data_IF_401459263582
#
_entry.id   IF_401459263582
#
_cell.length_a   1.000
_cell.length_b   1.000
_cell.length_c   1.000
_cell.angle_alpha   90.00
_cell.angle_beta   90.00
_cell.angle_gamma   90.00
#
_symmetry.space_group_name_H-M   'P 1'
#
loop_
_entity.id
_entity.type
_entity.pdbx_description
1 polymer ?
#
# COMPACT_ATOMS: atom_id res chain seq x y z
N UNK A 1 -5.28 -11.10 3.56
CA UNK A 1 -4.98 -11.09 2.12
C UNK A 1 -4.93 -9.65 2.31
N UNK A 2 -3.97 -8.49 1.82
CA UNK A 2 -3.87 -7.22 1.13
C UNK A 2 -2.99 -6.72 0.32
N UNK A 3 -3.53 -6.22 -0.37
CA UNK A 3 -2.42 -5.19 -1.68
C UNK A 3 -2.37 -3.79 -1.16
N UNK A 4 -1.38 -3.84 -1.71
CA UNK A 4 -0.76 -2.49 -1.07
C UNK A 4 0.10 -1.53 -2.22
N UNK A 5 -0.50 -0.33 -2.68
CA UNK A 5 0.19 0.36 -3.82
C UNK A 5 0.25 1.92 -3.14
N UNK A 6 1.08 2.24 -3.98
CA UNK A 6 1.72 4.11 -3.90
C UNK A 6 1.38 4.85 -5.00
N UNK A 7 0.06 5.76 -4.95
CA UNK A 7 -0.30 6.74 -5.98
C UNK A 7 0.29 8.18 -6.11
N UNK A 8 1.37 8.43 -6.70
CA UNK A 8 2.22 10.14 -7.01
C UNK A 8 1.49 10.55 -7.93
N UNK A 9 0.41 10.58 -8.36
CA UNK A 9 -0.72 11.54 -8.83
C UNK A 9 -0.93 12.78 -8.24
N UNK A 10 -1.67 11.81 -7.12
CA UNK A 10 -2.17 12.77 -6.14
C UNK A 10 -1.32 14.01 -5.22
N UNK A 11 -0.43 14.22 -6.01
CA UNK A 11 0.12 15.36 -5.22
C UNK A 11 -0.25 17.03 -4.48
N UNK A 12 0.43 17.03 -3.72
CA UNK A 12 -0.05 17.93 -3.16
C UNK A 12 0.63 19.56 -2.60
N UNK A 13 0.36 20.38 -3.61
CA UNK A 13 1.25 22.19 -3.40
C UNK A 13 1.98 22.34 -2.29
N UNK A 14 2.55 22.91 -1.77
CA UNK A 14 3.09 23.58 -0.67
C UNK A 14 2.87 24.79 -1.08
N UNK A 15 1.73 25.13 0.20
CA UNK A 15 0.58 26.12 -0.15
C UNK A 15 1.35 26.74 1.66
N UNK A 16 2.35 27.98 1.18
CA UNK A 16 2.43 28.30 2.83
C UNK A 16 2.02 29.51 3.43
N UNK A 17 0.17 29.88 2.71
CA UNK A 17 -0.78 31.01 3.01
C UNK A 17 -1.95 30.68 3.50
N UNK A 18 -2.02 28.82 3.02
CA UNK A 18 -3.47 28.80 4.16
C UNK A 18 -3.04 28.35 5.31
N UNK A 19 -3.86 29.34 6.27
CA UNK A 19 -4.02 29.62 7.59
C UNK A 19 -5.03 27.67 7.57
N UNK A 20 -4.59 27.12 8.61
CA UNK A 20 -4.74 26.01 9.02
C UNK A 20 -5.83 25.72 9.49
N UNK A 21 -7.30 24.89 8.78
CA UNK A 21 -8.98 25.58 9.79
C UNK A 21 -8.45 24.82 11.11
N UNK A 22 -9.80 25.53 11.89
CA UNK A 22 -9.64 24.86 12.87
C UNK A 22 -9.93 23.07 13.15
N UNK A 23 -8.49 22.80 13.89
CA UNK A 23 -8.94 21.43 14.50
C UNK A 23 -10.39 21.17 14.89
N UNK A 24 -11.08 20.32 14.77
CA UNK A 24 -12.64 20.10 15.01
C UNK A 24 -13.54 21.15 14.81
N UNK A 25 -13.49 21.98 13.38
CA UNK A 25 -14.62 22.33 13.01
C UNK A 25 -16.03 21.49 12.40
N UNK A 26 -16.89 22.36 11.89
CA UNK A 26 -18.42 21.57 11.33
C UNK A 26 -17.76 20.27 10.09
N UNK A 27 -16.93 20.60 9.39
CA UNK A 27 -16.30 19.80 8.14
C UNK A 27 -14.66 19.49 8.71
N UNK A 28 -14.32 18.92 9.98
CA UNK A 28 -13.22 18.04 10.03
C UNK A 28 -13.87 16.62 10.44
N UNK A 29 -12.92 15.80 9.91
CA UNK A 29 -13.12 14.29 10.21
C UNK A 29 -13.79 13.85 10.90
N UNK A 30 -14.62 12.87 11.13
CA UNK A 30 -14.66 11.91 12.72
C UNK A 30 -13.60 11.43 12.82
N UNK A 31 -13.56 10.99 14.15
CA UNK A 31 -12.58 10.12 14.97
C UNK A 31 -12.56 8.71 14.07
N UNK A 32 -13.65 7.96 13.65
CA UNK A 32 -13.45 6.96 12.54
C UNK A 32 -12.63 7.21 10.99
N UNK A 33 -13.02 8.56 10.31
CA UNK A 33 -12.71 9.12 9.37
C UNK A 33 -11.33 9.12 9.77
N UNK A 34 -10.67 9.62 10.68
CA UNK A 34 -9.61 10.30 11.30
C UNK A 34 -8.98 8.74 11.61
N UNK A 35 -8.90 7.17 11.58
CA UNK A 35 -8.61 6.21 11.68
C UNK A 35 -8.51 5.27 10.72
N UNK A 36 -8.92 6.30 9.08
CA UNK A 36 -8.60 5.44 8.08
C UNK A 36 -7.24 5.87 7.54
N UNK A 37 -6.59 6.87 7.81
CA UNK A 37 -5.14 7.55 8.01
C UNK A 37 -4.72 7.00 8.69
N UNK A 38 -3.09 6.63 8.15
CA UNK A 38 -2.02 6.63 9.54
C UNK A 38 -1.30 7.94 9.43
N UNK A 39 -0.69 7.69 10.96
CA UNK A 39 -0.18 8.95 10.99
C UNK A 39 1.43 9.53 10.42
N UNK A 40 1.82 10.34 10.72
CA UNK A 40 3.56 10.40 10.69
C UNK A 40 4.67 9.76 11.34
N UNK A 41 3.70 9.42 12.83
CA UNK A 41 4.12 8.72 13.95
C UNK A 41 4.58 7.57 13.70
N UNK A 42 3.47 6.35 12.82
CA UNK A 42 3.59 5.30 12.74
C UNK A 42 4.39 5.08 11.39
N UNK A 43 4.30 5.45 10.51
CA UNK A 43 5.51 5.51 9.18
C UNK A 43 7.10 5.69 10.03
N UNK A 44 7.12 7.30 10.79
CA UNK A 44 8.69 7.13 11.67
C UNK A 44 8.65 5.99 12.13
N UNK A 45 8.07 5.67 12.94
CA UNK A 45 8.36 4.50 13.74
C UNK A 45 8.26 2.96 12.49
N UNK A 46 8.18 2.89 11.90
CA UNK A 46 8.52 1.81 10.90
C UNK A 46 9.52 1.88 10.13
N UNK A 47 10.15 3.31 9.66
CA UNK A 47 11.32 3.69 9.16
C UNK A 47 12.78 3.54 10.29
N UNK A 48 12.45 3.33 11.92
CA UNK A 48 13.16 3.01 12.40
C UNK A 48 13.47 1.34 12.34
N UNK A 49 12.13 0.93 12.47
CA UNK A 49 12.50 -1.00 12.31
C UNK A 49 12.91 -1.81 10.77
N UNK A 50 12.84 -0.94 9.76
CA UNK A 50 13.37 -1.50 8.61
C UNK A 50 15.13 -1.55 8.59
N UNK A 51 15.48 -2.55 9.03
CA UNK A 51 16.82 -2.70 8.81
C UNK A 51 17.17 -1.61 7.33
N UNK A 52 18.51 -1.14 7.62
CA UNK A 52 19.49 -0.62 6.27
C UNK A 52 19.67 -1.23 5.61
N UNK A 53 19.38 -0.83 3.82
CA UNK A 53 20.13 -1.59 2.63
C UNK A 53 21.11 -2.45 3.11
N UNK A 54 21.16 -3.89 3.38
CA UNK A 54 22.85 -4.98 3.74
C UNK A 54 23.24 -4.62 2.60
N UNK A 55 24.60 -4.97 2.29
CA UNK A 55 25.79 -5.09 1.14
C UNK A 55 24.99 -6.29 0.43
N UNK A 56 24.48 -6.79 1.25
CA UNK A 56 23.87 -8.75 0.69
C UNK A 56 22.94 -8.20 -0.72
N UNK A 57 22.06 -6.95 -0.63
CA UNK A 57 20.82 -6.54 -1.33
C UNK A 57 21.32 -6.04 -2.81
N UNK A 58 22.34 -5.90 -3.17
CA UNK A 58 23.25 -5.18 -4.18
C UNK A 58 22.49 -6.17 -5.74
N UNK A 59 22.24 -7.29 -5.70
CA UNK A 59 22.18 -7.56 -7.08
C UNK A 59 21.23 -8.68 -7.29
N UNK A 60 19.76 -8.68 -6.72
CA UNK A 60 19.03 -8.94 -7.69
C UNK A 60 18.12 -8.00 -8.14
N UNK A 61 18.52 -7.95 -9.65
CA UNK A 61 17.67 -6.69 -10.74
C UNK A 61 15.95 -7.73 -10.70
N UNK A 62 15.67 -7.30 -9.89
CA UNK A 62 13.73 -7.85 -9.97
C UNK A 62 13.20 -7.07 -11.43
N UNK A 63 13.58 -5.99 -11.56
CA UNK A 63 12.60 -5.55 -12.59
C UNK A 63 13.34 -6.29 -14.05
N UNK A 64 12.60 -5.82 -15.39
CA UNK A 64 13.32 -6.78 -16.60
C UNK A 64 14.32 -5.41 -17.01
N UNK A 65 15.40 -6.07 -17.30
CA UNK A 65 16.05 -5.32 -18.23
C UNK A 65 15.81 -4.97 -19.43
N UNK A 66 15.19 -4.21 -20.14
CA UNK A 66 14.81 -4.09 -21.33
C UNK A 66 15.17 -5.35 -22.40
N UNK A 67 14.09 -6.06 -22.82
CA UNK A 67 13.49 -6.93 -23.74
C UNK A 67 12.81 -6.09 -24.58
N UNK A 68 12.99 -5.54 -25.53
CA UNK A 68 12.68 -4.48 -26.55
C UNK A 68 11.19 -4.05 -26.75
N UNK A 69 10.10 -4.63 -25.72
CA UNK A 69 9.07 -4.83 -26.44
C UNK A 69 7.88 -4.25 -25.03
N UNK A 70 8.51 -3.89 -23.91
CA UNK A 70 7.37 -3.55 -22.70
C UNK A 70 7.68 -1.91 -22.29
N UNK A 71 6.95 -1.18 -22.32
CA UNK A 71 6.76 0.03 -21.86
C UNK A 71 6.49 0.24 -20.34
N UNK A 72 6.60 -0.24 -19.54
CA UNK A 72 5.62 -1.05 -18.79
C UNK A 72 7.07 -1.30 -17.55
N UNK A 73 7.02 -0.16 -16.92
CA UNK A 73 8.34 0.26 -16.38
C UNK A 73 7.86 -0.10 -14.52
N UNK A 74 7.99 -0.79 -13.61
CA UNK A 74 7.58 -0.83 -12.59
C UNK A 74 8.45 0.18 -11.79
N UNK A 75 9.78 0.33 -11.21
CA UNK A 75 11.02 1.36 -11.22
C UNK A 75 11.33 1.83 -12.41
N UNK A 76 11.08 2.97 -12.49
CA UNK A 76 12.07 3.68 -13.13
C UNK A 76 13.15 4.63 -12.19
N UNK A 77 14.23 4.16 -12.31
CA UNK A 77 15.79 4.82 -11.95
C UNK A 77 15.82 6.43 -12.55
N UNK A 78 14.16 7.16 -12.51
CA UNK A 78 14.74 8.60 -13.22
C UNK A 78 15.11 9.26 -11.49
N UNK A 79 16.25 9.71 -11.84
CA UNK A 79 17.20 10.46 -10.91
C UNK A 79 16.09 11.45 -10.61
N UNK A 80 14.97 11.27 -9.26
CA UNK A 80 14.07 11.83 -8.36
C UNK A 80 14.61 13.39 -7.72
N UNK A 81 15.66 13.88 -8.41
CA UNK A 81 16.34 15.21 -8.05
C UNK A 81 15.36 16.71 -8.98
N UNK A 82 14.61 17.23 -7.75
CA UNK A 82 14.37 18.35 -8.05
C UNK A 82 12.39 19.31 -7.60
N UNK A 83 11.69 18.25 -7.36
CA UNK A 83 10.44 18.67 -7.48
C UNK A 83 9.96 18.81 -6.10
N UNK A 84 10.45 18.02 -4.90
CA UNK A 84 10.12 18.29 -3.48
C UNK A 84 10.20 19.48 -3.25
N UNK A 85 10.69 20.67 -3.35
CA UNK A 85 10.42 21.60 -2.78
C UNK A 85 8.70 22.46 -3.84
N UNK A 86 8.06 21.69 -4.25
CA UNK A 86 6.69 22.09 -4.95
C UNK A 86 6.06 21.40 -4.39
N UNK A 87 5.79 20.76 -3.77
CA UNK A 87 5.16 19.56 -3.15
C UNK A 87 5.64 19.44 -1.91
N UNK A 88 4.22 19.00 -0.55
CA UNK A 88 4.77 18.77 0.51
C UNK A 88 3.88 17.38 0.88
N UNK A 89 2.89 16.91 0.33
CA UNK A 89 2.20 15.38 -0.05
C UNK A 89 2.39 15.11 -1.22
N UNK A 90 3.70 14.24 -1.31
CA UNK A 90 3.83 13.46 -3.25
C UNK A 90 3.21 12.70 -3.57
N UNK A 91 2.49 12.32 -2.59
CA UNK A 91 1.41 10.98 -3.19
C UNK A 91 0.50 10.51 -1.78
N UNK A 92 -0.28 9.48 -2.15
CA UNK A 92 -0.79 8.69 -1.15
C UNK A 92 -0.48 7.09 -1.37
N UNK A 93 -0.10 6.28 -0.30
CA UNK A 93 -0.09 4.66 -0.29
C UNK A 93 -1.56 4.47 0.35
N UNK A 94 -1.88 3.54 -0.07
CA UNK A 94 -3.45 2.50 0.42
C UNK A 94 -2.76 1.22 -0.10
N UNK A 95 -3.50 0.91 1.36
CA UNK A 95 -3.42 -0.70 1.48
C UNK A 95 -4.87 -0.97 1.92
N UNK A 96 -5.37 -1.93 0.85
CA UNK A 96 -6.52 -2.45 0.84
C UNK A 96 -6.91 -3.69 0.57
N UNK A 97 -8.10 -4.51 1.00
CA UNK A 97 -8.98 -6.08 1.01
C UNK A 97 -8.36 -6.34 -0.13
N UNK A 98 -7.62 -7.38 -0.75
CA UNK A 98 -7.43 -7.55 -2.17
C UNK A 98 -8.48 -8.98 -2.08
N UNK A 99 -9.71 -8.81 -1.55
CA UNK A 99 -10.53 -9.23 -1.89
C UNK A 99 -11.87 -9.20 -2.36
N UNK A 100 -12.29 -7.87 -1.51
CA UNK A 100 -13.26 -6.46 -1.65
C UNK A 100 -12.92 -5.46 -2.48
N UNK A 101 -11.59 -5.21 -2.63
CA UNK A 101 -11.04 -4.04 -3.28
C UNK A 101 -11.70 -3.08 -2.36
N UNK A 102 -11.40 -2.86 -0.96
CA UNK A 102 -12.08 -1.84 -0.56
C UNK A 102 -10.81 -1.45 0.41
N UNK A 103 -10.92 -0.23 0.40
CA UNK A 103 -9.66 0.84 1.11
C UNK A 103 -9.97 0.26 2.85
N UNK A 104 -8.67 0.06 3.38
CA UNK A 104 -8.43 0.12 4.69
C UNK A 104 -7.73 0.90 5.53
N UNK A 105 -6.46 0.75 5.05
CA UNK A 105 -5.99 2.39 5.40
C UNK A 105 -5.07 3.12 4.44
N UNK A 106 -4.91 4.45 4.45
CA UNK A 106 -4.09 5.34 3.49
C UNK A 106 -2.99 5.98 4.35
N UNK A 107 -2.06 6.40 3.77
CA UNK A 107 -1.00 6.99 4.16
C UNK A 107 -0.01 8.08 3.14
N UNK A 108 -0.14 9.48 3.79
CA UNK A 108 0.42 10.47 3.00
C UNK A 108 1.49 10.59 2.58
N UNK A 109 2.09 9.82 1.74
CA UNK A 109 3.63 10.03 1.24
C UNK A 109 4.69 11.39 1.29
N UNK A 110 5.30 11.67 1.88
CA UNK A 110 6.36 12.91 1.86
C UNK A 110 7.48 12.20 1.66
N UNK A 111 7.92 12.80 0.51
CA UNK A 111 8.95 12.58 -0.41
C UNK A 111 9.20 11.18 -0.95
N UNK A 112 9.69 10.10 -0.67
CA UNK A 112 9.85 9.29 -2.07
C UNK A 112 8.85 7.77 -1.56
N UNK A 113 8.46 6.71 -1.65
CA UNK A 113 8.30 5.66 -1.99
C UNK A 113 9.34 5.11 -0.83
N UNK A 114 9.13 4.57 0.08
CA UNK A 114 9.77 3.76 0.61
C UNK A 114 9.16 2.63 1.67
N UNK A 115 10.12 1.62 1.92
CA UNK A 115 10.20 0.38 2.54
C UNK A 115 9.20 0.77 3.72
N UNK A 116 9.45 1.51 4.29
CA UNK A 116 8.45 2.42 6.24
C UNK A 116 7.16 2.08 5.67
N UNK A 117 6.56 2.25 4.34
CA UNK A 117 5.12 2.53 4.38
C UNK A 117 4.57 0.92 3.99
N UNK A 118 4.92 0.83 3.79
CA UNK A 118 4.86 -0.61 3.69
C UNK A 118 4.75 -1.75 4.95
N UNK A 119 5.83 -1.60 5.44
CA UNK A 119 6.11 -1.61 7.25
C UNK A 119 5.01 -1.50 7.52
N UNK A 120 4.87 0.34 8.12
CA UNK A 120 3.65 0.82 8.68
C UNK A 120 1.80 0.16 8.48
N UNK A 121 1.74 -0.15 7.18
CA UNK A 121 0.49 -1.00 6.56
C UNK A 121 0.10 -2.15 7.42
N UNK A 122 1.49 -2.74 7.00
CA UNK A 122 1.50 -4.84 7.93
C UNK A 122 1.48 -4.03 9.24
N UNK A 123 2.31 -3.12 9.62
CA UNK A 123 1.73 -3.40 11.18
C UNK A 123 0.62 -2.67 12.04
N UNK A 124 -0.70 -1.72 10.84
CA UNK A 124 -1.69 -2.39 10.95
C UNK A 124 -2.55 -2.71 11.08
N UNK A 125 -2.14 -3.91 9.64
CA UNK A 125 -2.89 -5.01 9.55
C UNK A 125 -2.94 -6.13 10.75
N UNK A 126 -1.77 -6.13 11.17
CA UNK A 126 -1.60 -7.23 12.58
C UNK A 126 -2.39 -6.89 14.17
N UNK A 127 -2.36 -5.51 14.09
CA UNK A 127 -3.13 -5.07 15.16
C UNK A 127 -4.28 -5.14 14.82
N UNK A 128 -4.96 -4.71 13.91
CA UNK A 128 -6.18 -5.04 13.55
C UNK A 128 -7.07 -6.10 13.64
N UNK A 129 -5.63 -7.36 13.77
CA UNK A 129 -5.85 -8.98 13.04
C UNK A 129 -5.09 -9.89 14.03
N UNK A 130 -5.19 -9.70 15.26
CA UNK A 130 -4.08 -10.47 16.19
C UNK A 130 -4.54 -11.91 16.11
N UNK A 131 -5.48 -12.28 16.01
CA UNK A 131 -5.83 -13.61 15.86
C UNK A 131 -5.31 -14.26 14.86
N UNK A 132 -5.19 -13.96 13.31
CA UNK A 132 -4.99 -14.50 12.33
C UNK A 132 -3.82 -15.21 12.11
N UNK A 133 -3.32 -16.49 11.83
CA UNK A 133 -2.14 -17.22 12.16
C UNK A 133 -1.65 -16.83 10.50
N UNK A 134 -1.78 -16.67 9.51
CA UNK A 134 -1.99 -16.86 8.06
C UNK A 134 -2.38 -15.36 7.33
N UNK A 135 -1.21 -14.85 6.54
CA UNK A 135 -1.53 -13.69 5.94
C UNK A 135 -0.97 -13.51 4.63
N UNK A 136 -1.55 -12.70 3.56
CA UNK A 136 -1.07 -12.50 2.50
C UNK A 136 -0.82 -11.45 1.71
N UNK A 137 0.53 -10.63 1.14
CA UNK A 137 0.92 -9.82 1.43
C UNK A 137 0.73 -9.25 -0.27
N UNK A 138 0.16 -8.78 -1.05
CA UNK A 138 0.38 -8.15 -2.07
C UNK A 138 0.95 -6.46 -2.10
N UNK A 139 2.31 -6.70 -2.74
CA UNK A 139 2.65 -5.11 -3.40
C UNK A 139 3.69 -5.30 -4.83
N UNK A 140 3.62 -4.35 -5.40
CA UNK A 140 4.33 -4.38 -6.89
C UNK A 140 6.09 -4.38 -6.19
N UNK A 141 6.34 -3.80 -5.42
CA UNK A 141 7.64 -4.37 -5.05
C UNK A 141 8.01 -5.31 -3.66
N UNK A 142 6.95 -6.75 -3.35
CA UNK A 142 6.90 -7.54 -2.54
C UNK A 142 7.97 -7.78 -2.50
N UNK A 143 8.39 -8.42 -4.23
CA UNK A 143 9.61 -9.30 -3.52
C UNK A 143 11.04 -8.54 -3.40
N UNK A 144 11.37 -7.39 -3.21
CA UNK A 144 11.85 -6.34 -2.74
C UNK A 144 11.64 -6.17 -1.24
N UNK A 145 10.75 -6.12 -0.59
CA UNK A 145 10.25 -5.40 0.85
C UNK A 145 9.88 -6.79 1.24
N UNK A 146 9.78 -8.22 1.06
CA UNK A 146 10.00 -9.26 1.67
C UNK A 146 10.97 -9.40 2.59
N UNK A 147 12.28 -9.27 2.40
CA UNK A 147 13.42 -9.47 3.37
C UNK A 147 13.25 -8.56 4.94
N UNK A 148 12.86 -7.25 3.99
CA UNK A 148 12.26 -6.02 5.39
C UNK A 148 11.71 -6.55 5.93
N UNK A 149 10.26 -6.56 5.04
CA UNK A 149 9.18 -6.87 6.41
C UNK A 149 9.70 -8.45 7.49
N UNK A 150 10.27 -8.91 7.09
CA UNK A 150 10.12 -10.44 7.68
C UNK A 150 11.42 -10.06 8.71
N UNK A 151 12.56 -9.45 9.03
CA UNK A 151 13.53 -8.57 9.55
C UNK A 151 12.78 -7.65 10.71
N UNK A 152 12.13 -6.81 10.13
CA UNK A 152 11.12 -5.65 11.10
C UNK A 152 10.03 -6.43 12.31
N UNK A 153 9.77 -7.81 11.52
CA UNK A 153 8.97 -8.46 12.50
C UNK A 153 9.06 -9.93 13.20
N UNK A 154 10.52 -10.42 12.85
CA UNK A 154 10.93 -11.23 13.23
C UNK A 154 11.87 -10.81 14.04
N UNK A 155 12.18 -9.71 14.90
CA UNK A 155 13.09 -9.73 15.50
C UNK A 155 12.87 -9.85 16.89
N UNK A 156 12.96 -10.59 17.69
CA UNK A 156 13.49 -10.85 19.06
C UNK A 156 14.31 -9.83 20.49
N UNK A 157 14.04 -8.37 19.56
CA UNK A 157 15.13 -7.87 19.97
C UNK A 157 14.60 -6.77 21.59
N UNK A 158 15.14 -7.63 22.72
CA UNK A 158 14.61 -7.45 23.69
C UNK A 158 14.77 -5.90 24.69
N UNK A 159 15.15 -4.90 23.93
CA UNK A 159 15.66 -3.70 24.32
C UNK A 159 15.03 -2.08 24.06
N UNK A 160 14.09 -2.41 23.25
CA UNK A 160 12.89 -1.39 22.97
C UNK A 160 11.48 -1.76 24.05
N UNK A 161 11.24 -1.11 24.90
CA UNK A 161 9.87 -0.53 25.93
C UNK A 161 8.69 -0.19 24.62
N UNK A 162 8.53 -0.89 23.86
CA UNK A 162 7.25 -0.45 22.90
C UNK A 162 6.36 -2.06 22.34
N UNK A 163 5.80 -2.58 23.46
CA UNK A 163 4.74 -4.07 23.55
C UNK A 163 4.40 -4.43 22.06
N UNK A 164 4.68 -3.77 20.96
CA UNK A 164 4.06 -3.95 20.13
C UNK A 164 4.39 -5.32 18.92
N UNK A 165 5.44 -5.67 18.87
CA UNK A 165 6.80 -6.54 18.68
C UNK A 165 6.87 -7.82 19.28
N UNK A 166 6.36 -8.06 20.16
CA UNK A 166 6.43 -9.62 21.19
C UNK A 166 4.87 -10.18 20.80
N UNK A 167 4.51 -9.69 19.96
CA UNK A 167 3.01 -10.94 19.52
C UNK A 167 2.94 -10.88 18.43
N UNK A 168 3.96 -10.93 17.24
CA UNK A 168 3.71 -11.59 15.89
C UNK A 168 5.29 -12.34 15.50
N UNK A 169 5.59 -13.72 16.24
CA UNK A 169 6.72 -14.23 15.63
C UNK A 169 6.48 -14.86 14.06
N UNK A 170 5.14 -14.84 13.46
CA UNK A 170 4.63 -15.44 12.31
C UNK A 170 4.98 -15.23 11.11
N UNK A 171 6.24 -14.33 10.41
CA UNK A 171 6.23 -13.78 9.27
C UNK A 171 6.62 -14.69 8.92
N UNK A 172 7.39 -15.53 9.39
CA UNK A 172 8.70 -16.86 8.08
C UNK A 172 7.65 -17.64 7.25
N UNK A 173 6.83 -18.67 8.11
CA UNK A 173 6.41 -19.62 7.58
C UNK A 173 4.60 -20.14 7.52
N UNK A 174 3.99 -18.40 8.01
CA UNK A 174 1.95 -18.32 8.07
C UNK A 174 1.78 -16.82 6.82
N UNK A 175 3.39 -16.20 5.98
CA UNK A 175 2.82 -15.41 5.52
C UNK A 175 3.34 -15.69 4.25
N UNK A 176 2.36 -15.55 2.79
CA UNK A 176 2.70 -15.67 1.24
C UNK A 176 3.08 -14.03 0.72
N UNK A 177 3.80 -13.99 0.31
CA UNK A 177 4.25 -12.85 -0.52
C UNK A 177 4.12 -12.98 -1.95
N UNK A 178 3.27 -11.43 -2.73
CA UNK A 178 2.86 -11.51 -4.33
C UNK A 178 3.31 -10.46 -4.72
N UNK A 179 3.70 -10.04 -5.75
CA UNK A 179 2.97 -8.72 -6.57
C UNK A 179 1.87 -8.90 -7.64
N UNK A 180 1.20 -8.05 -7.43
CA UNK A 180 -0.05 -7.82 -8.12
C UNK A 180 0.21 -8.67 -9.59
N UNK A 181 -1.49 -8.72 -10.06
CA UNK A 181 -0.81 -9.80 -11.24
C UNK A 181 -0.58 -9.28 -12.95
N UNK A 182 -0.74 -8.01 -12.68
CA UNK A 182 -0.24 -7.52 -13.47
C UNK A 182 1.39 -6.28 -13.59
N UNK A 183 1.23 -6.16 -12.20
CA UNK A 183 2.96 -5.08 -12.01
C UNK A 183 3.90 -6.38 -12.36
N UNK A 184 3.53 -7.73 -11.98
CA UNK A 184 3.98 -9.04 -11.92
C UNK A 184 5.14 -9.07 -13.62
N UNK A 185 4.48 -8.98 -14.26
CA UNK A 185 4.88 -8.74 -16.05
C UNK A 185 5.94 -7.81 -16.21
N UNK A 186 5.89 -6.86 -15.20
CA UNK A 186 7.33 -5.71 -15.27
C UNK A 186 8.58 -6.21 -14.56
N UNK A 187 8.46 -7.08 -13.82
CA UNK A 187 9.75 -7.92 -13.48
C UNK A 187 10.27 -9.10 -14.27
N UNK A 188 11.33 -9.24 -13.46
CA UNK A 188 12.23 -10.83 -13.94
C UNK A 188 11.18 -11.89 -14.68
N UNK A 189 11.13 -12.89 -15.33
CA UNK A 189 11.25 -14.25 -15.03
C UNK A 189 11.20 -14.98 -13.77
N UNK A 190 12.37 -15.13 -13.21
CA UNK A 190 11.94 -15.52 -11.86
C UNK A 190 10.68 -15.21 -10.73
N UNK A 191 10.64 -13.69 -10.43
CA UNK A 191 9.49 -13.26 -9.95
C UNK A 191 8.04 -13.19 -10.74
N UNK A 192 7.85 -13.56 -12.05
CA UNK A 192 7.11 -14.24 -12.29
C UNK A 192 6.36 -15.51 -12.08
N UNK A 193 7.71 -16.44 -11.34
CA UNK A 193 7.16 -17.84 -10.69
C UNK A 193 7.42 -17.59 -9.72
N UNK A 194 7.82 -16.88 -8.81
CA UNK A 194 8.22 -16.89 -7.57
C UNK A 194 6.97 -15.96 -7.05
N UNK A 195 6.62 -14.93 -7.32
CA UNK A 195 5.46 -14.07 -6.76
C UNK A 195 3.95 -13.40 -7.52
N UNK A 196 4.48 -14.24 -8.50
CA UNK A 196 2.81 -14.00 -9.34
C UNK A 196 1.73 -15.00 -8.18
N UNK A 197 0.71 -13.58 -8.18
CA UNK A 197 -0.73 -15.00 -7.20
C UNK A 197 -1.00 -15.87 -8.16
N UNK A 198 -1.00 -15.98 -9.00
CA UNK A 198 -1.79 -17.71 -9.89
C UNK A 198 -0.96 -18.92 -10.02
N UNK A 199 0.59 -18.69 -9.02
CA UNK A 199 1.55 -19.53 -8.71
C UNK A 199 1.22 -19.94 -7.31
N UNK A 200 1.15 -18.65 -6.67
CA UNK A 200 1.14 -18.90 -5.47
C UNK A 200 -0.06 -19.79 -4.52
N UNK A 201 0.22 -20.49 -3.72
CA UNK A 201 -1.08 -20.71 -3.33
C UNK A 201 -1.52 -20.28 -2.20
N UNK A 202 -2.90 -20.16 -1.80
CA UNK A 202 -3.83 -19.33 -1.17
C UNK A 202 -3.94 -18.17 -1.22
N UNK A 203 -3.17 -17.20 -2.25
CA UNK A 203 -3.57 -15.81 -2.92
C UNK A 203 -5.16 -16.27 -3.52
N UNK A 204 -5.22 -17.48 -4.01
CA UNK A 204 -6.68 -18.13 -4.71
C UNK A 204 -6.70 -17.04 -6.37
N UNK A 205 -7.96 -17.25 -6.52
CA UNK A 205 -7.74 -16.21 -8.12
C UNK A 205 -8.29 -14.64 -7.94
N UNK A 206 -7.27 -14.26 -6.41
CA UNK A 206 -7.23 -12.25 -6.90
C UNK A 206 -6.24 -12.36 -7.55
N UNK A 207 -6.28 -11.26 -8.33
CA UNK A 207 -5.03 -10.37 -9.30
C UNK A 207 -4.45 -9.55 -8.23
N UNK A 208 -5.15 -8.88 -7.08
CA UNK A 208 -3.92 -7.71 -6.45
C UNK A 208 -4.37 -6.25 -6.69
N UNK A 209 -5.39 -6.17 -7.73
CA UNK A 209 -4.93 -4.98 -8.51
C UNK A 209 -6.17 -3.91 -8.01
N UNK A 210 -6.52 -3.95 -6.91
CA UNK A 210 -8.03 -3.49 -6.09
C UNK A 210 -6.92 -2.01 -5.98
N UNK A 211 -5.89 -1.83 -5.39
CA UNK A 211 -5.27 -0.07 -5.74
C UNK A 211 -5.29 0.74 -6.52
N UNK A 212 -5.34 -0.32 -7.97
CA UNK A 212 -5.16 0.58 -9.33
C UNK A 212 -6.77 0.62 -9.35
N UNK A 213 -7.55 -0.21 -9.08
CA UNK A 213 -9.28 0.48 -9.26
C UNK A 213 -9.55 1.66 -8.57
N UNK A 214 -8.68 1.25 -7.31
CA UNK A 214 -9.16 2.90 -5.93
C UNK A 214 -8.66 4.16 -7.22
N UNK A 215 -7.29 3.76 -7.33
CA UNK A 215 -7.00 5.25 -7.75
C UNK A 215 -7.48 5.79 -9.33
N UNK A 216 -7.83 4.65 -9.94
CA UNK A 216 -8.72 5.28 -11.35
C UNK A 216 -10.11 5.80 -10.93
N UNK A 217 -10.67 5.04 -9.70
CA UNK A 217 -11.53 6.23 -9.31
C UNK A 217 -11.41 7.61 -8.99
N UNK A 218 -10.35 7.70 -8.03
CA UNK A 218 -9.37 9.07 -7.61
C UNK A 218 -8.93 10.03 -8.45
N UNK A 219 -8.26 9.49 -10.01
CA UNK A 219 -8.12 10.29 -10.71
C UNK A 219 -8.74 11.26 -11.38
N UNK A 220 -10.19 11.38 -11.15
CA UNK A 220 -11.06 12.73 -11.14
C UNK A 220 -10.62 14.06 -10.39
N UNK A 221 -10.21 13.44 -9.04
CA UNK A 221 -9.86 14.60 -7.82
C UNK A 221 -8.87 14.63 -7.97
N UNK A 222 -7.81 14.59 -8.94
CA UNK A 222 -6.43 14.60 -8.37
C UNK A 222 -6.24 15.60 -8.81
N UNK A 223 -7.01 16.46 -9.76
CA UNK A 223 -6.61 18.68 -10.26
C UNK A 223 -6.98 19.32 -9.14
N UNK A 224 -8.43 19.14 -8.66
CA UNK A 224 -8.97 19.72 -7.20
C UNK A 224 -7.78 19.45 -5.67
N UNK A 225 -7.79 18.18 -5.61
CA UNK A 225 -6.97 18.39 -4.13
C UNK A 225 -5.98 18.56 -4.29
N UNK A 226 -5.18 19.06 -5.68
CA UNK A 226 -3.57 19.35 -5.98
C UNK A 226 -3.68 20.86 -5.13
N UNK A 227 -4.12 21.89 -4.99
CA UNK A 227 -4.14 23.37 -4.64
C UNK A 227 -4.98 23.62 -3.54
N UNK A 228 -5.86 22.85 -3.10
CA UNK A 228 -6.58 22.65 -1.19
C UNK A 228 -5.77 22.58 -0.24
N UNK A 229 -6.32 22.87 0.58
CA UNK A 229 -5.35 22.45 1.95
C UNK A 229 -5.32 20.92 2.47
N UNK A 230 -4.45 20.68 3.14
CA UNK A 230 -4.14 19.05 3.69
C UNK A 230 -5.93 18.66 4.48
N UNK A 231 -6.45 19.36 5.25
CA UNK A 231 -7.64 19.02 5.69
C UNK A 231 -8.58 19.10 4.64
N UNK A 232 -8.91 19.90 3.59
CA UNK A 232 -9.73 19.70 2.72
C UNK A 232 -9.94 18.47 1.95
N UNK A 233 -7.93 17.89 1.59
CA UNK A 233 -7.60 17.06 0.76
C UNK A 233 -8.15 15.65 0.74
N UNK A 234 -7.69 15.75 2.61
CA UNK A 234 -7.88 14.68 3.30
C UNK A 234 -9.33 14.06 3.24
N UNK A 235 -10.04 15.37 3.53
CA UNK A 235 -11.63 15.34 3.51
C UNK A 235 -12.40 14.68 2.33
N UNK A 236 -11.89 15.32 1.14
CA UNK A 236 -12.67 14.60 -0.45
C UNK A 236 -11.58 13.31 -0.20
N UNK A 237 -10.94 12.88 -0.25
CA UNK A 237 -10.64 11.50 -0.11
C UNK A 237 -10.65 11.19 0.78
N UNK A 238 -11.51 11.22 1.62
CA UNK A 238 -12.09 10.30 2.75
C UNK A 238 -13.64 9.75 2.44
N UNK A 239 -14.43 10.98 2.04
CA UNK A 239 -15.59 11.03 1.41
C UNK A 239 -15.89 9.93 -0.12
N UNK A 240 -14.44 10.29 -1.27
CA UNK A 240 -14.35 9.83 -1.91
C UNK A 240 -14.31 8.11 -1.31
N UNK A 241 -13.17 7.22 -0.81
CA UNK A 241 -13.17 5.80 -0.15
C UNK A 241 -14.47 5.59 0.59
N UNK A 242 -15.29 5.89 1.52
CA UNK A 242 -16.56 6.35 1.68
C UNK A 242 -17.43 5.30 0.62
N UNK A 243 -17.32 6.10 -0.54
CA UNK A 243 -18.34 6.04 -1.75
C UNK A 243 -17.99 5.23 -2.59
N UNK A 244 -16.87 5.40 -2.72
CA UNK A 244 -15.96 3.86 -3.40
C UNK A 244 -16.16 2.18 -2.89
N UNK A 245 -16.49 2.55 -1.58
CA UNK A 245 -16.48 1.36 -0.51
C UNK A 245 -17.86 1.09 -0.52
N UNK A 246 -18.93 2.02 -0.52
CA UNK A 246 -20.04 1.89 -0.62
C UNK A 246 -20.69 0.64 -1.64
N UNK A 247 -20.02 1.78 -2.79
CA UNK A 247 -20.79 0.82 -4.00
C UNK A 247 -20.31 -0.53 -4.40
N UNK A 248 -18.74 -0.51 -3.77
CA UNK A 248 -18.16 -2.11 -3.65
C UNK A 248 -19.09 -2.95 -2.75
N UNK A 249 -19.47 -2.55 -1.75
CA UNK A 249 -20.34 -3.82 -0.76
C UNK A 249 -21.39 -3.52 -1.60
N UNK A 250 -22.46 -3.33 -2.51
CA UNK A 250 -23.70 -3.32 -3.04
C UNK A 250 -22.91 -4.15 -4.13
N UNK A 251 -22.04 -3.93 -4.85
CA UNK A 251 -21.63 -5.31 -5.83
C UNK A 251 -21.12 -6.58 -5.62
N UNK A 252 -20.92 -6.54 -3.94
CA UNK A 252 -20.43 -7.86 -3.67
C UNK A 252 -20.92 -9.24 -4.05
N UNK A 253 -22.32 -9.42 -3.41
CA UNK A 253 -23.33 -10.40 -4.07
C UNK A 253 -22.93 -10.57 -5.60
N UNK A 254 -23.18 -10.17 -6.91
CA UNK A 254 -22.78 -9.75 -7.92
C UNK A 254 -21.55 -10.41 -8.20
N UNK A 255 -20.21 -10.05 -7.36
CA UNK A 255 -18.50 -10.81 -7.58
C UNK A 255 -18.80 -11.87 -7.60
N UNK A 256 -19.66 -12.04 -5.98
CA UNK A 256 -19.53 -13.44 -5.69
C UNK A 256 -20.21 -14.57 -6.74
N UNK A 257 -20.91 -13.93 -6.96
CA UNK A 257 -22.03 -14.93 -8.21
C UNK A 257 -21.41 -15.31 -9.22
N UNK A 258 -20.60 -14.54 -10.03
CA UNK A 258 -19.86 -14.52 -10.88
C UNK A 258 -18.50 -14.90 -10.74
N UNK A 259 -17.38 -15.31 -9.29
CA UNK A 259 -16.31 -15.56 -8.99
C UNK A 259 -17.11 -17.07 -8.96
N UNK A 260 -17.96 -17.50 -8.44
CA UNK A 260 -18.50 -18.91 -7.96
C UNK A 260 -19.23 -19.55 -9.56
N UNK A 261 -19.39 -18.47 -10.64
CA UNK A 261 -19.95 -19.67 -11.76
C UNK A 261 -18.73 -20.05 -12.70
N UNK A 262 -17.86 -19.11 -12.62
CA UNK A 262 -16.33 -19.00 -12.96
C UNK A 262 -15.49 -20.66 -12.44
N UNK A 263 -15.62 -20.64 -11.17
CA UNK A 263 -15.08 -21.96 -10.38
C UNK A 263 -15.95 -23.14 -10.64
N UNK A 264 -16.62 -23.20 -11.01
CA UNK A 264 -17.53 -24.86 -11.29
C UNK A 264 -16.96 -25.15 -12.69
N UNK A 265 -16.19 -24.38 -13.46
CA UNK A 265 -15.93 -24.85 -14.97
C UNK A 265 -14.11 -25.36 -14.84
N UNK A 266 -13.77 -25.91 -14.24
CA UNK A 266 -12.47 -26.64 -12.94
C UNK A 266 -12.76 -27.65 -12.30
#
# INVERSE_FOLDING_TARGET
>A
MITMDGNFQTKRLDDKFQEELPVDGMFSLSVGEKSLWGTKVEVVAAAYTTPGPSADDEDEDCFAESVEVNSFKANNNNKRNGSSRRYDENGVLSMSCARHDVPERLLNIHGGEGHKYAVACVGHMLRANPQKKKYAIMYDIGCLVRKGLESSFSLHNSNNINNLQRRFPVFKEDTWYGVTAYHAYAHTMTCHVNYNPKYIPNFGCTDGEGCERFWSYLDGFVSMTRSTSSENRLLVITDSVDNFTYQNKLELPEQIKYKRKYNKKI
#
